data_IF_422917227452
#
_entry.id   IF_422917227452
#
_cell.length_a   1.000
_cell.length_b   1.000
_cell.length_c   1.000
_cell.angle_alpha   90.00
_cell.angle_beta   90.00
_cell.angle_gamma   90.00
#
_symmetry.space_group_name_H-M   'P 1'
#
loop_
_entity.id
_entity.type
_entity.pdbx_description
1 polymer ?
#
# COMPACT_ATOMS: atom_id res chain seq x y z
N UNK A 1 12.45 -13.70 -2.62
CA UNK A 1 11.71 -14.09 -1.25
C UNK A 1 10.85 -15.96 -1.85
N UNK A 2 10.73 -15.44 -3.00
CA UNK A 2 9.90 -17.13 -3.77
C UNK A 2 10.62 -18.54 -3.23
N UNK A 3 12.24 -18.11 -2.84
CA UNK A 3 12.87 -19.39 -2.03
C UNK A 3 13.08 -19.54 -0.86
N UNK A 4 12.15 -18.78 0.31
CA UNK A 4 12.02 -19.15 1.98
C UNK A 4 10.75 -19.35 1.97
N UNK A 5 9.95 -19.33 1.33
CA UNK A 5 8.28 -19.68 1.84
C UNK A 5 7.85 -19.96 3.00
N UNK A 6 8.48 -18.78 4.08
CA UNK A 6 8.27 -18.35 5.66
C UNK A 6 7.33 -17.39 5.77
N UNK A 7 6.07 -18.31 6.12
CA UNK A 7 4.96 -16.74 6.82
C UNK A 7 5.76 -15.97 7.71
N UNK A 8 6.49 -16.21 8.05
CA UNK A 8 7.18 -15.14 9.67
C UNK A 8 8.19 -14.34 9.07
N UNK A 9 8.88 -14.64 7.92
CA UNK A 9 9.72 -13.58 7.05
C UNK A 9 9.14 -12.71 6.30
N UNK A 10 7.71 -13.32 5.64
CA UNK A 10 7.38 -12.36 4.78
C UNK A 10 6.53 -11.17 5.58
N UNK A 11 5.75 -11.40 6.80
CA UNK A 11 5.45 -10.82 7.67
C UNK A 11 6.00 -9.61 8.30
N UNK A 12 7.49 -10.09 8.30
CA UNK A 12 8.57 -9.34 9.11
C UNK A 12 8.96 -8.07 8.29
N UNK A 13 9.39 -8.90 7.29
CA UNK A 13 9.53 -8.04 5.90
C UNK A 13 8.78 -6.70 5.65
N UNK A 14 7.42 -7.15 5.31
CA UNK A 14 6.08 -6.80 5.17
C UNK A 14 5.68 -5.44 6.16
N UNK A 15 5.99 -5.47 7.31
CA UNK A 15 5.32 -4.81 8.83
C UNK A 15 6.56 -3.41 8.32
N UNK A 16 8.57 -4.18 8.44
CA UNK A 16 9.17 -3.27 7.89
C UNK A 16 9.33 -1.94 6.57
N UNK A 17 8.77 -2.46 5.93
CA UNK A 17 8.40 -1.88 4.56
C UNK A 17 7.18 -1.14 4.48
N UNK A 18 6.36 -1.37 5.69
CA UNK A 18 5.06 -0.32 5.40
C UNK A 18 5.86 0.51 6.32
N UNK A 19 6.07 0.06 7.43
CA UNK A 19 7.16 1.02 8.18
C UNK A 19 7.85 2.41 7.69
N UNK A 20 8.50 1.74 6.82
CA UNK A 20 9.65 2.60 6.19
C UNK A 20 8.91 3.81 4.43
N UNK A 21 7.85 3.42 4.81
CA UNK A 21 6.58 3.45 3.58
C UNK A 21 6.31 5.22 4.23
N UNK A 22 5.85 4.86 5.52
CA UNK A 22 5.31 6.07 6.53
C UNK A 22 6.15 7.13 6.59
N UNK A 23 5.32 8.56 6.47
CA UNK A 23 6.19 9.78 6.77
C UNK A 23 6.88 9.70 8.50
N UNK A 24 8.37 9.94 8.55
CA UNK A 24 9.01 9.70 9.29
C UNK A 24 9.01 10.58 10.44
N UNK A 25 8.43 11.99 9.80
CA UNK A 25 8.04 12.72 10.70
C UNK A 25 6.90 12.88 11.69
N UNK A 26 6.12 11.94 10.96
CA UNK A 26 4.87 11.44 11.78
C UNK A 26 4.96 10.37 12.89
N UNK A 27 5.95 9.47 12.40
CA UNK A 27 6.54 8.61 13.22
C UNK A 27 7.00 9.07 14.65
N UNK A 28 8.20 9.99 14.38
CA UNK A 28 8.31 10.79 15.55
C UNK A 28 7.62 11.58 15.79
N UNK A 29 6.27 12.21 15.46
CA UNK A 29 5.79 12.77 16.29
C UNK A 29 4.35 11.77 17.35
N UNK A 30 4.66 10.65 17.03
CA UNK A 30 3.88 9.55 17.71
C UNK A 30 4.56 8.84 18.67
N UNK A 31 5.94 8.83 19.09
CA UNK A 31 6.74 8.61 19.26
C UNK A 31 7.31 9.81 20.64
N UNK A 32 7.06 11.15 20.69
CA UNK A 32 7.11 12.55 21.10
C UNK A 32 5.74 12.77 21.79
N UNK A 33 4.79 11.99 21.44
CA UNK A 33 3.46 12.17 21.96
C UNK A 33 2.66 13.52 21.91
N UNK A 34 2.98 13.80 20.87
CA UNK A 34 2.65 15.33 20.08
C UNK A 34 0.94 14.64 19.81
N UNK A 35 0.37 15.95 19.79
CA UNK A 35 -1.66 15.83 19.42
C UNK A 35 -1.56 15.18 17.81
N UNK A 36 -0.68 15.72 16.96
CA UNK A 36 -0.57 15.24 15.12
C UNK A 36 0.38 13.86 15.07
N UNK A 37 -0.45 12.72 15.44
CA UNK A 37 0.35 11.21 15.29
C UNK A 37 -0.56 11.09 14.35
N UNK A 38 0.61 9.88 13.88
CA UNK A 38 0.02 8.80 12.87
C UNK A 38 -1.04 8.09 12.47
N UNK A 39 -2.60 7.93 13.89
CA UNK A 39 -3.45 7.63 13.76
C UNK A 39 -4.48 8.74 13.53
N UNK A 40 -4.14 10.15 13.85
CA UNK A 40 -5.01 11.57 13.88
C UNK A 40 -4.99 12.04 12.35
N UNK A 41 -4.08 11.83 11.47
CA UNK A 41 -3.36 12.36 10.29
C UNK A 41 -5.16 11.75 9.49
N UNK A 42 -5.48 12.46 8.77
CA UNK A 42 -6.13 11.97 7.81
C UNK A 42 -5.76 11.46 6.18
N UNK A 43 -4.47 11.74 5.82
CA UNK A 43 -3.92 11.50 4.98
C UNK A 43 -3.31 10.40 4.90
N UNK A 44 -2.92 9.74 6.68
CA UNK A 44 -2.15 8.49 7.03
C UNK A 44 -2.98 7.16 6.64
N UNK A 45 -4.62 7.22 7.57
CA UNK A 45 -6.08 6.78 7.07
C UNK A 45 -6.25 6.51 5.57
N UNK A 46 -6.48 7.81 5.25
CA UNK A 46 -6.57 7.10 3.70
C UNK A 46 -5.88 6.38 2.96
N UNK A 47 -4.69 7.04 2.96
CA UNK A 47 -3.37 5.89 2.46
C UNK A 47 -3.30 4.64 3.09
N UNK A 48 -3.83 3.99 4.17
CA UNK A 48 -3.68 3.05 4.90
C UNK A 48 -5.09 2.27 4.23
N UNK A 49 -5.98 3.00 4.44
CA UNK A 49 -7.47 2.46 3.75
C UNK A 49 -7.42 1.91 2.10
N UNK A 50 -6.78 2.92 1.05
CA UNK A 50 -6.70 2.32 0.01
C UNK A 50 -5.77 1.09 -0.44
N UNK A 51 -4.74 1.36 0.38
CA UNK A 51 -3.85 0.06 0.04
C UNK A 51 -4.62 -1.78 1.08
N UNK A 52 -5.55 -1.19 1.75
CA UNK A 52 -6.37 -2.04 2.48
C UNK A 52 -7.16 -2.79 1.23
N UNK A 53 -7.90 -1.27 1.08
CA UNK A 53 -9.18 -2.03 -0.50
C UNK A 53 -8.40 -2.65 -1.96
N UNK A 54 -7.04 -1.99 -2.02
CA UNK A 54 -6.43 -2.51 -3.33
C UNK A 54 -6.45 -4.28 -2.48
N UNK A 55 -5.53 -4.33 -1.35
CA UNK A 55 -5.55 -5.89 -1.12
C UNK A 55 -6.37 -6.52 -1.14
N UNK A 56 -7.90 -5.83 -0.62
CA UNK A 56 -9.17 -6.50 -0.42
C UNK A 56 -9.76 -6.92 -2.34
N UNK A 57 -9.58 -5.69 -3.09
CA UNK A 57 -9.95 -6.15 -4.65
C UNK A 57 -9.10 -7.16 -4.80
N UNK A 58 -7.77 -7.21 -4.85
CA UNK A 58 -6.75 -7.63 -5.28
C UNK A 58 -7.01 -9.72 -4.95
N UNK A 59 -7.25 -10.03 -3.59
CA UNK A 59 -7.58 -11.12 -2.95
C UNK A 59 -8.74 -11.88 -3.33
N UNK A 60 -10.16 -11.08 -3.53
CA UNK A 60 -11.41 -11.07 -4.56
C UNK A 60 -11.26 -11.71 -5.57
N UNK A 61 -10.73 -10.62 -6.51
CA UNK A 61 -10.31 -10.91 -7.78
C UNK A 61 -9.59 -12.64 -8.23
N UNK A 62 -8.06 -12.75 -7.09
CA UNK A 62 -7.91 -14.18 -6.92
C UNK A 62 -8.29 -15.24 -6.88
N UNK A 63 -9.27 -14.97 -6.27
CA UNK A 63 -10.11 -16.09 -5.06
C UNK A 63 -11.05 -16.44 -6.59
N UNK A 64 -12.30 -15.33 -7.25
CA UNK A 64 -12.73 -15.54 -8.25
C UNK A 64 -12.52 -16.38 -9.24
N UNK A 65 -10.96 -16.22 -9.80
CA UNK A 65 -10.64 -16.40 -10.78
C UNK A 65 -9.92 -18.23 -10.83
N UNK A 66 -10.05 -18.54 -9.68
CA UNK A 66 -9.88 -20.08 -8.82
C UNK A 66 -8.28 -20.20 -8.54
N UNK A 67 -7.49 -19.20 -8.59
CA UNK A 67 -6.05 -18.91 -8.92
C UNK A 67 -5.21 -19.82 -7.12
N UNK A 68 -5.96 -18.88 -5.95
CA UNK A 68 -5.27 -19.64 -5.13
C UNK A 68 -6.56 -19.46 -3.85
N UNK A 69 -6.69 -20.03 -2.89
CA UNK A 69 -7.58 -20.14 -2.29
C UNK A 69 -7.26 -18.47 -0.78
N UNK A 70 -8.66 -18.52 -0.16
CA UNK A 70 -8.72 -17.12 0.64
C UNK A 70 -7.88 -16.64 1.32
N UNK A 71 -7.16 -17.44 1.82
CA UNK A 71 -5.90 -17.17 2.94
C UNK A 71 -4.60 -16.97 2.11
N UNK A 72 -4.42 -17.85 0.92
CA UNK A 72 -2.92 -17.74 0.30
C UNK A 72 -3.42 -16.40 -0.31
N UNK A 73 -4.56 -16.27 -1.39
CA UNK A 73 -4.92 -14.78 -1.78
C UNK A 73 -4.79 -13.61 -1.32
N UNK A 74 -5.00 -13.41 0.03
CA UNK A 74 -4.97 -12.59 0.69
C UNK A 74 -3.05 -12.39 1.06
N UNK A 75 -2.93 -13.27 1.79
CA UNK A 75 -0.98 -13.54 1.69
C UNK A 75 -0.71 -12.67 0.93
N UNK A 76 -0.43 -13.37 -0.54
CA UNK A 76 0.34 -13.00 -1.51
C UNK A 76 -0.02 -11.48 -2.23
N UNK A 77 -1.26 -10.94 -2.08
CA UNK A 77 -2.30 -10.19 -2.48
C UNK A 77 -1.53 -8.84 -1.41
N UNK A 78 -1.33 -8.96 0.21
CA UNK A 78 -0.56 -7.93 0.85
C UNK A 78 0.36 -8.10 0.85
N UNK A 79 1.36 -9.38 0.38
CA UNK A 79 3.17 -8.68 0.39
C UNK A 79 3.38 -7.75 -0.85
N UNK A 80 2.20 -8.37 -2.21
CA UNK A 80 2.56 -7.18 -3.16
C UNK A 80 2.84 -5.86 -3.38
N UNK A 81 1.18 -5.62 -2.88
CA UNK A 81 0.67 -4.39 -2.54
C UNK A 81 1.57 -3.87 -1.80
N UNK A 82 1.77 -4.02 -0.72
CA UNK A 82 3.12 -3.27 0.34
C UNK A 82 3.80 -3.07 -0.63
N UNK A 83 4.97 -4.02 -0.95
CA UNK A 83 5.95 -4.00 -2.13
C UNK A 83 6.10 -2.91 -3.01
N UNK A 84 5.17 -3.00 -3.49
CA UNK A 84 4.58 -2.17 -4.43
C UNK A 84 4.33 -0.68 -4.45
N UNK A 85 3.78 -0.62 -3.40
CA UNK A 85 3.67 0.97 -2.81
C UNK A 85 4.63 1.41 -2.19
N UNK A 86 5.99 0.46 -1.37
CA UNK A 86 6.57 0.88 -0.73
C UNK A 86 7.84 0.90 -1.71
N UNK A 87 7.42 1.21 -2.94
CA UNK A 87 8.54 0.72 -4.10
C UNK A 87 9.91 -0.21 -3.38
N UNK A 88 10.12 -0.87 -2.86
CA UNK A 88 10.66 -2.26 -2.76
C UNK A 88 11.32 -3.22 -3.59
N UNK A 89 10.10 -3.26 -4.42
CA UNK A 89 10.20 -4.40 -5.38
C UNK A 89 10.68 -5.54 -5.50
N UNK A 90 10.18 -6.48 -4.36
CA UNK A 90 9.79 -7.64 -3.73
C UNK A 90 9.14 -8.54 -4.52
N UNK A 91 9.33 -9.64 -4.85
CA UNK A 91 8.26 -10.15 -5.27
C UNK A 91 8.19 -11.90 -4.57
N UNK A 92 7.25 -11.82 -4.12
CA UNK A 92 7.33 -13.55 -3.38
C UNK A 92 6.59 -14.75 -4.15
N UNK A 93 5.53 -14.51 -5.11
CA UNK A 93 4.52 -15.06 -6.42
C UNK A 93 5.39 -14.32 -7.60
N UNK A 94 5.23 -15.22 -8.64
CA UNK A 94 5.04 -14.32 -9.99
C UNK A 94 3.63 -13.93 -10.76
N UNK A 95 3.63 -12.57 -10.61
CA UNK A 95 2.86 -11.51 -10.58
C UNK A 95 1.83 -11.61 -11.91
N UNK A 96 3.14 -11.94 -12.87
CA UNK A 96 2.87 -11.92 -14.49
C UNK A 96 1.49 -12.95 -14.82
N UNK A 97 1.34 -14.10 -14.20
CA UNK A 97 0.70 -15.14 -14.49
C UNK A 97 -0.76 -14.31 -14.02
N UNK A 98 -0.96 -13.72 -12.90
CA UNK A 98 -2.42 -12.62 -12.62
C UNK A 98 -2.90 -12.37 -13.52
N UNK A 99 -4.33 -12.46 -13.08
CA UNK A 99 -5.50 -11.71 -13.90
C UNK A 99 -5.27 -10.32 -14.29
N UNK A 100 -5.33 -10.19 -15.26
CA UNK A 100 -4.62 -8.46 -16.33
C UNK A 100 -4.96 -7.32 -15.22
N UNK A 101 -6.58 -7.54 -14.66
CA UNK A 101 -7.08 -6.28 -13.99
C UNK A 101 -5.95 -6.35 -12.33
N UNK A 102 -5.99 -7.23 -12.19
CA UNK A 102 -4.60 -7.36 -10.91
C UNK A 102 -3.45 -7.05 -11.29
N UNK A 103 -3.04 -7.14 -12.56
CA UNK A 103 -1.65 -6.32 -12.47
C UNK A 103 -1.96 -4.99 -13.34
N UNK A 104 -3.15 -4.67 -13.79
CA UNK A 104 -3.43 -2.69 -13.61
C UNK A 104 -3.30 -2.15 -12.88
N UNK A 105 -3.99 -2.92 -11.56
CA UNK A 105 -3.94 -2.49 -9.75
C UNK A 105 -2.66 -2.02 -9.18
N UNK A 106 -2.08 -3.52 -9.33
CA UNK A 106 -0.37 -3.22 -8.88
C UNK A 106 0.63 -2.32 -9.75
N UNK A 107 0.03 -1.72 -11.05
CA UNK A 107 0.97 -0.94 -11.48
C UNK A 107 0.68 0.33 -10.93
N UNK A 108 -0.79 0.57 -10.94
CA UNK A 108 -1.29 1.63 -10.37
C UNK A 108 -0.45 2.00 -9.26
N UNK A 109 -0.64 1.00 -8.12
CA UNK A 109 -0.07 1.08 -6.56
C UNK A 109 1.97 1.39 -7.19
N UNK A 110 2.53 0.96 -8.38
CA UNK A 110 3.73 0.90 -8.23
C UNK A 110 4.12 2.50 -8.79
N UNK A 111 2.95 3.15 -9.27
CA UNK A 111 3.12 4.43 -9.53
C UNK A 111 2.80 5.62 -8.66
N UNK A 112 1.87 5.01 -7.23
CA UNK A 112 1.18 5.55 -6.78
C UNK A 112 2.52 5.19 -5.42
N UNK A 113 3.18 6.05 -5.33
CA UNK A 113 4.34 5.48 -4.63
C UNK A 113 3.92 6.19 -3.05
N UNK A 114 4.19 5.85 -1.68
CA UNK A 114 4.38 5.70 -0.13
C UNK A 114 4.11 7.49 0.12
N UNK A 115 4.02 7.70 1.36
CA UNK A 115 4.64 9.02 1.86
C UNK A 115 5.09 10.02 1.51
N UNK A 116 4.98 11.30 1.58
CA UNK A 116 6.34 12.64 2.02
C UNK A 116 7.10 12.03 3.36
N UNK A 117 8.10 12.52 3.26
CA UNK A 117 9.12 12.39 4.37
C UNK A 117 9.77 10.76 4.85
N UNK A 118 9.20 9.49 3.70
CA UNK A 118 9.40 8.30 3.75
C UNK A 118 10.95 7.85 3.21
N UNK A 119 11.32 6.90 3.10
CA UNK A 119 12.12 6.59 2.10
C UNK A 119 11.61 5.90 0.91
N UNK A 120 10.70 6.23 0.16
CA UNK A 120 10.24 6.20 -1.06
C UNK A 120 10.51 7.07 -2.08
N UNK A 121 11.05 6.02 -2.82
CA UNK A 121 10.67 7.31 -4.16
C UNK A 121 9.43 7.37 -5.30
N UNK A 122 8.79 8.63 -5.91
CA UNK A 122 7.96 8.57 -7.08
C UNK A 122 6.64 9.33 -6.90
N UNK A 123 5.82 8.87 -6.93
CA UNK A 123 4.26 10.01 -6.93
C UNK A 123 3.63 9.76 -5.72
N UNK A 124 4.16 10.52 -4.67
CA UNK A 124 3.54 10.85 -3.63
C UNK A 124 2.44 10.18 -3.10
N UNK A 125 2.22 9.91 -2.42
CA UNK A 125 0.39 9.85 -1.91
C UNK A 125 -0.11 11.07 -1.40
N UNK A 126 0.54 11.90 -0.70
CA UNK A 126 -0.03 13.13 -0.33
C UNK A 126 -0.45 14.68 -1.18
N UNK A 127 0.65 13.95 -2.56
CA UNK A 127 0.21 15.19 -3.27
C UNK A 127 -1.35 14.34 -4.15
N UNK A 128 -1.31 13.28 -4.34
CA UNK A 128 -2.84 12.56 -5.09
C UNK A 128 -3.85 13.08 -4.41
N UNK A 129 -4.01 12.78 -2.79
CA UNK A 129 -4.54 13.41 -1.89
C UNK A 129 -5.34 14.69 -1.54
N UNK A 130 -4.05 15.32 -1.71
CA UNK A 130 -4.29 16.94 -1.92
C UNK A 130 -4.94 17.36 -3.19
N UNK A 131 -4.78 16.59 -4.11
CA UNK A 131 -5.22 17.31 -5.66
C UNK A 131 -6.78 16.97 -5.38
N UNK A 132 -7.18 15.71 -5.40
CA UNK A 132 -8.20 15.63 -4.68
C UNK A 132 -9.14 16.17 -4.03
N UNK A 133 -8.79 16.61 -2.71
CA UNK A 133 -9.46 18.08 -1.48
C UNK A 133 -9.84 18.94 -2.58
N UNK A 134 -8.47 19.60 -3.75
CA UNK A 134 -8.94 21.00 -4.09
C UNK A 134 -9.64 20.46 -4.83
N UNK A 135 -9.61 19.44 -5.82
CA UNK A 135 -10.70 19.10 -6.91
C UNK A 135 -12.21 19.37 -6.38
N UNK A 136 -12.69 18.42 -5.09
CA UNK A 136 -13.81 18.68 -4.80
C UNK A 136 -13.79 20.01 -3.76
N UNK A 137 -13.58 20.53 -3.56
CA UNK A 137 -13.40 21.79 -2.88
C UNK A 137 -13.53 22.70 -4.42
N UNK A 138 -12.99 22.68 -5.42
CA UNK A 138 -13.53 23.78 -6.61
C UNK A 138 -14.97 23.20 -6.78
N UNK A 139 -15.37 22.08 -7.07
CA UNK A 139 -16.18 21.49 -7.56
C UNK A 139 -17.79 22.25 -6.76
N UNK A 140 -17.92 22.33 -4.89
CA UNK A 140 -18.30 22.82 -4.60
C UNK A 140 -18.61 23.97 -4.28
N UNK A 141 -17.58 25.06 -5.16
CA UNK A 141 -17.37 26.36 -5.28
C UNK A 141 -17.89 26.97 -6.57
N UNK A 142 -18.16 25.85 -7.27
CA UNK A 142 -19.08 26.23 -8.69
C UNK A 142 -20.41 25.68 -8.37
#
# INVERSE_FOLDING_TARGET
MAFYNNIWIEITISFFMLLGGMHFGLIYATITGRKQNLFTSDVVKTYLAIIFIGILFISFKLVNDHVYNWGEAFRHASFQVVSLVTTTGFATVDTSVWPMFTIVVLIYFSIQCAMIGSTTGGLKFDRVYLFFQTFLKQIKQT
#
